data_IF_146326694539
#
_entry.id   IF_146326694539
#
_cell.length_a   1.000
_cell.length_b   1.000
_cell.length_c   1.000
_cell.angle_alpha   90.00
_cell.angle_beta   90.00
_cell.angle_gamma   90.00
#
_symmetry.space_group_name_H-M   'P 1'
#
loop_
_entity.id
_entity.type
_entity.pdbx_description
1 polymer ?
#
# COMPACT_ATOMS: atom_id res chain seq x y z
N UNK A 1 -10.40 21.81 0.06
CA UNK A 1 -9.60 21.12 -0.72
C UNK A 1 -10.36 20.01 -1.22
N UNK A 2 -11.42 19.08 -1.32
CA UNK A 2 -12.55 18.44 -1.92
C UNK A 2 -13.23 19.29 -3.10
N UNK A 3 -13.44 20.71 -3.04
CA UNK A 3 -14.08 21.42 -4.15
C UNK A 3 -12.72 21.30 -5.49
N UNK A 4 -11.41 21.72 -4.90
CA UNK A 4 -10.21 21.68 -6.20
C UNK A 4 -9.77 19.88 -6.62
N UNK A 5 -9.95 19.23 -5.80
CA UNK A 5 -9.53 17.63 -6.13
C UNK A 5 -11.25 17.74 -7.29
N UNK A 6 -11.85 18.03 -7.32
CA UNK A 6 -13.23 17.72 -8.11
C UNK A 6 -13.16 18.47 -9.59
N UNK A 7 -12.61 19.68 -9.49
CA UNK A 7 -12.38 20.54 -10.61
C UNK A 7 -11.21 19.75 -11.66
N UNK A 8 -9.86 19.40 -11.03
CA UNK A 8 -8.82 18.75 -11.70
C UNK A 8 -9.06 17.38 -12.23
N UNK A 9 -10.19 17.04 -11.45
CA UNK A 9 -10.48 15.55 -12.10
C UNK A 9 -11.67 15.68 -13.83
N UNK A 10 -12.08 16.58 -13.93
CA UNK A 10 -13.11 16.98 -15.50
C UNK A 10 -12.04 17.26 -16.35
N UNK A 11 -11.22 17.51 -16.09
CA UNK A 11 -10.53 17.74 -17.33
C UNK A 11 -9.18 17.13 -18.04
N UNK A 12 -9.47 15.78 -17.27
CA UNK A 12 -8.44 14.53 -18.23
C UNK A 12 -9.39 13.58 -18.86
N UNK A 13 -10.64 13.89 -18.71
CA UNK A 13 -11.40 12.31 -18.87
C UNK A 13 -12.19 12.37 -21.09
N UNK A 14 -11.03 12.72 -21.22
CA UNK A 14 -11.69 12.62 -23.15
C UNK A 14 -11.64 10.83 -23.68
N UNK A 15 -10.84 9.86 -23.25
CA UNK A 15 -10.81 8.92 -24.16
C UNK A 15 -12.19 8.33 -23.24
N UNK A 16 -12.89 7.09 -23.87
CA UNK A 16 -13.49 5.85 -23.27
C UNK A 16 -12.33 4.83 -23.08
N UNK A 17 -12.39 4.53 -21.51
CA UNK A 17 -11.61 3.62 -21.00
C UNK A 17 -12.91 2.06 -20.79
N UNK A 18 -12.06 1.04 -21.50
CA UNK A 18 -12.69 0.13 -21.46
C UNK A 18 -12.46 -0.37 -20.63
N UNK A 19 -13.11 -1.47 -19.75
CA UNK A 19 -12.38 -2.15 -18.26
C UNK A 19 -11.54 -2.76 -18.45
N UNK A 20 -10.97 -3.83 -19.43
CA UNK A 20 -9.53 -4.21 -19.48
C UNK A 20 -8.47 -2.97 -19.83
N UNK A 21 -8.91 -1.79 -19.41
CA UNK A 21 -8.11 -0.49 -20.08
C UNK A 21 -7.71 -0.10 -18.56
N UNK A 22 -8.62 -0.38 -17.38
CA UNK A 22 -8.51 0.51 -16.36
C UNK A 22 -7.46 -0.14 -15.39
N UNK A 23 -6.69 1.60 -15.08
CA UNK A 23 -5.38 1.63 -14.14
C UNK A 23 -5.47 0.89 -12.71
N UNK A 24 -6.18 0.17 -12.09
CA UNK A 24 -6.49 -0.27 -10.96
C UNK A 24 -5.70 -1.19 -10.09
N UNK A 25 -5.49 -1.46 -9.10
CA UNK A 25 -4.45 -1.10 -7.94
C UNK A 25 -4.97 -2.53 -7.62
N UNK A 26 -5.29 -3.76 -8.73
CA UNK A 26 -5.60 -5.17 -8.59
C UNK A 26 -5.58 -5.37 -9.76
N UNK A 27 -4.41 -6.26 -9.78
CA UNK A 27 -3.89 -7.15 -11.13
C UNK A 27 -5.44 -8.08 -11.25
N UNK A 28 -5.95 -8.06 -12.58
CA UNK A 28 -7.39 -8.99 -12.83
C UNK A 28 -6.28 -10.39 -12.99
N UNK A 29 -7.27 -11.36 -12.72
CA UNK A 29 -6.17 -12.85 -12.91
C UNK A 29 -5.07 -13.25 -12.37
N UNK A 30 -4.75 -12.05 -11.03
CA UNK A 30 -4.03 -12.22 -10.17
C UNK A 30 -2.47 -12.49 -10.96
N UNK A 31 -1.58 -13.35 -9.85
CA UNK A 31 -0.39 -13.80 -10.69
C UNK A 31 -0.53 -15.28 -10.46
N UNK A 32 0.65 -15.97 -11.36
CA UNK A 32 0.34 -17.44 -11.49
C UNK A 32 1.21 -18.40 -10.63
N UNK A 33 1.95 -17.53 -9.74
CA UNK A 33 2.51 -17.81 -8.95
C UNK A 33 2.53 -17.28 -7.63
N UNK A 34 2.63 -17.73 -6.31
CA UNK A 34 2.77 -16.78 -4.99
C UNK A 34 3.78 -16.07 -4.98
N UNK A 35 3.85 -14.81 -4.80
CA UNK A 35 5.07 -13.37 -5.22
C UNK A 35 6.38 -14.31 -4.06
N UNK A 36 7.28 -14.85 -4.55
CA UNK A 36 8.56 -14.70 -3.45
C UNK A 36 9.52 -14.13 -3.63
N UNK A 37 10.19 -13.24 -2.66
CA UNK A 37 10.81 -13.06 -2.45
C UNK A 37 12.04 -12.64 -1.03
N UNK A 38 13.48 -13.55 -1.11
CA UNK A 38 14.01 -13.35 0.09
C UNK A 38 13.91 -14.95 0.90
N UNK A 39 14.27 -15.81 1.28
CA UNK A 39 14.46 -16.21 2.37
C UNK A 39 14.26 -15.26 3.57
N UNK A 40 13.22 -15.23 4.62
CA UNK A 40 13.24 -14.71 6.03
C UNK A 40 14.46 -15.04 6.79
N UNK A 41 15.54 -14.72 6.44
CA UNK A 41 16.30 -14.73 7.30
C UNK A 41 16.48 -13.94 8.77
N UNK A 42 15.82 -14.54 9.54
CA UNK A 42 16.20 -14.75 10.89
C UNK A 42 17.04 -13.18 11.64
N UNK A 43 15.97 -12.39 11.71
CA UNK A 43 15.63 -11.82 13.07
C UNK A 43 14.68 -10.74 13.77
N UNK A 44 13.14 -11.09 12.77
CA UNK A 44 11.70 -10.45 13.15
C UNK A 44 11.00 -11.79 12.76
N UNK A 45 10.56 -12.47 13.87
CA UNK A 45 9.21 -13.13 14.15
C UNK A 45 7.90 -12.43 13.69
N UNK A 46 7.71 -12.03 12.06
CA UNK A 46 6.74 -11.30 12.10
C UNK A 46 4.86 -11.86 12.56
N UNK A 47 4.94 -13.05 12.87
CA UNK A 47 4.05 -13.46 13.44
C UNK A 47 4.20 -12.17 14.77
N UNK A 48 4.65 -12.00 15.79
CA UNK A 48 4.77 -11.26 16.80
C UNK A 48 4.04 -10.10 16.17
N UNK A 49 4.49 -9.58 14.91
CA UNK A 49 4.17 -8.15 14.41
C UNK A 49 2.60 -7.60 13.97
N UNK A 50 2.50 -8.57 13.15
CA UNK A 50 0.97 -8.90 12.57
C UNK A 50 0.24 -10.19 12.40
N UNK A 51 -0.72 -10.45 13.09
CA UNK A 51 -1.39 -11.76 12.61
C UNK A 51 -2.55 -11.78 11.41
N UNK A 52 -2.94 -12.85 11.27
CA UNK A 52 -3.68 -13.40 9.94
C UNK A 52 -5.08 -12.64 9.92
N UNK A 53 -5.28 -12.60 11.38
CA UNK A 53 -6.86 -11.67 11.52
C UNK A 53 -7.06 -10.23 11.19
N UNK A 54 -5.66 -9.87 11.43
CA UNK A 54 -5.29 -8.61 10.97
C UNK A 54 -5.65 -8.24 9.49
N UNK A 55 -5.07 -8.78 9.22
CA UNK A 55 -4.82 -9.07 7.73
C UNK A 55 -5.83 -9.44 6.81
N UNK A 56 -6.68 -10.21 7.14
CA UNK A 56 -7.93 -10.13 7.58
C UNK A 56 -9.02 -9.08 7.06
N UNK A 57 -9.41 -8.81 8.12
CA UNK A 57 -9.63 -7.34 8.66
C UNK A 57 -9.53 -6.22 7.23
N UNK A 58 -8.05 -5.86 7.24
CA UNK A 58 -7.89 -5.07 6.43
C UNK A 58 -7.90 -4.92 4.95
N UNK A 59 -8.14 -6.45 4.78
CA UNK A 59 -8.15 -6.99 3.35
C UNK A 59 -9.96 -6.73 3.61
N UNK A 60 -10.75 -7.27 4.00
CA UNK A 60 -12.02 -6.58 4.11
C UNK A 60 -12.35 -5.52 3.99
N UNK A 61 -12.39 -4.69 4.76
CA UNK A 61 -12.42 -3.57 4.93
C UNK A 61 -11.61 -2.61 3.61
N UNK A 62 -10.83 -2.88 3.06
CA UNK A 62 -9.96 -2.71 1.81
C UNK A 62 -11.35 -2.88 0.61
N UNK A 63 -11.71 -3.90 -0.22
CA UNK A 63 -12.58 -4.24 -0.96
C UNK A 63 -14.22 -3.98 -0.39
N UNK A 64 -14.69 -3.90 0.96
CA UNK A 64 -15.52 -2.98 1.37
C UNK A 64 -16.27 -1.99 1.26
N UNK A 65 -14.97 -0.90 0.81
CA UNK A 65 -15.29 0.54 0.94
C UNK A 65 -14.74 1.11 -0.95
N UNK A 66 -14.24 0.05 -1.29
CA UNK A 66 -13.77 0.12 -2.88
C UNK A 66 -15.44 -0.31 -3.51
N UNK A 67 -16.42 -1.18 -2.76
CA UNK A 67 -17.63 -1.39 -3.80
C UNK A 67 -18.43 -0.17 -3.24
N UNK A 68 -18.58 0.00 -2.18
CA UNK A 68 -19.37 1.34 -1.46
C UNK A 68 -19.08 2.71 -2.56
N UNK A 69 -17.73 2.85 -3.36
CA UNK A 69 -17.38 3.91 -4.05
C UNK A 69 -17.17 5.15 -3.08
N UNK A 70 -16.58 4.50 -1.79
CA UNK A 70 -16.16 5.19 -1.19
C UNK A 70 -14.80 5.46 -0.58
N UNK A 71 -14.05 5.04 -1.54
CA UNK A 71 -12.42 4.90 -1.11
C UNK A 71 -12.21 6.16 -0.24
N UNK A 72 -11.96 6.83 -0.40
CA UNK A 72 -11.83 8.41 0.73
C UNK A 72 -11.71 7.87 1.95
N UNK A 73 -13.07 6.63 2.13
CA UNK A 73 -12.95 6.40 3.98
C UNK A 73 -12.26 5.49 3.96
N UNK A 74 -11.16 5.25 3.37
CA UNK A 74 -10.01 3.74 3.30
C UNK A 74 -8.77 4.61 4.38
N UNK A 75 -9.07 5.88 4.44
CA UNK A 75 -7.68 7.10 4.98
C UNK A 75 -6.93 6.46 6.43
N UNK A 76 -7.50 5.43 6.94
CA UNK A 76 -7.45 5.24 7.71
C UNK A 76 -6.35 4.11 7.74
N UNK A 77 -6.57 2.93 7.00
CA UNK A 77 -6.07 1.67 6.02
C UNK A 77 -5.11 1.71 5.16
N UNK A 78 -5.23 3.25 4.65
CA UNK A 78 -4.29 3.20 3.01
C UNK A 78 -3.93 4.40 3.13
N UNK A 79 -2.59 4.20 2.46
CA UNK A 79 -1.91 5.40 1.96
C UNK A 79 -2.88 6.63 1.57
N UNK A 80 -2.70 8.06 1.96
CA UNK A 80 -3.53 9.27 0.83
C UNK A 80 -2.60 8.79 -0.70
N UNK A 81 -1.72 8.54 -0.88
CA UNK A 81 -1.19 8.49 -2.25
C UNK A 81 -2.10 7.50 -3.38
N UNK A 82 -2.15 6.03 -2.71
CA UNK A 82 -2.68 5.09 -3.42
C UNK A 82 -4.20 5.38 -3.53
N UNK A 83 -4.99 5.64 -1.74
CA UNK A 83 -6.54 6.08 -2.10
C UNK A 83 -6.70 7.16 -3.00
N UNK A 84 -5.71 7.78 -3.15
CA UNK A 84 -6.11 9.47 -4.39
C UNK A 84 -5.91 8.32 -5.72
N UNK A 85 -5.61 7.62 -5.93
CA UNK A 85 -5.22 6.59 -7.50
C UNK A 85 -6.27 6.02 -7.58
N UNK A 86 -6.93 5.13 -6.68
CA UNK A 86 -7.97 4.38 -6.30
C UNK A 86 -9.65 5.28 -7.01
N UNK A 87 -9.51 6.28 -6.18
CA UNK A 87 -10.70 6.90 -6.14
C UNK A 87 -10.83 7.64 -7.65
N UNK A 88 -9.54 8.37 -7.73
CA UNK A 88 -9.49 9.08 -9.47
C UNK A 88 -9.45 7.90 -10.29
N UNK A 89 -9.66 6.59 -10.48
CA UNK A 89 -9.43 5.53 -11.55
C UNK A 89 -11.12 4.71 -11.48
N UNK A 90 -11.50 4.76 -10.26
CA UNK A 90 -12.74 4.11 -10.26
C UNK A 90 -13.97 6.04 -10.44
N UNK A 91 -13.79 6.96 -10.25
CA UNK A 91 -14.48 8.19 -10.57
C UNK A 91 -14.38 8.39 -12.44
N UNK A 92 -12.87 7.85 -12.87
CA UNK A 92 -12.95 8.18 -14.57
C UNK A 92 -13.71 6.70 -14.69
N UNK A 93 -13.60 5.47 -14.35
CA UNK A 93 -14.88 4.59 -14.78
C UNK A 93 -16.10 4.86 -14.60
N UNK A 94 -16.56 5.19 -13.71
CA UNK A 94 -18.04 5.70 -13.07
C UNK A 94 -18.66 7.10 -14.31
N UNK A 95 -17.78 8.09 -14.21
CA UNK A 95 -18.01 9.14 -15.33
C UNK A 95 -18.39 8.77 -16.64
N UNK A 96 -17.31 7.52 -17.15
CA UNK A 96 -17.77 7.14 -19.08
C UNK A 96 -18.48 5.99 -18.90
N UNK A 97 -18.52 5.44 -17.89
CA UNK A 97 -19.41 4.18 -17.76
C UNK A 97 -20.88 4.38 -17.07
N UNK A 98 -21.89 5.58 -17.18
CA UNK A 98 -22.55 5.59 -16.28
C UNK A 98 -23.68 4.77 -16.36
N UNK A 99 -23.75 3.80 -17.23
CA UNK A 99 -24.56 2.50 -17.26
C UNK A 99 -23.98 1.11 -16.12
N UNK A 100 -22.95 1.43 -15.49
CA UNK A 100 -22.15 0.20 -14.97
C UNK A 100 -21.74 0.57 -13.95
N UNK A 101 -21.73 -0.72 -12.96
CA UNK A 101 -21.58 -0.91 -11.67
C UNK A 101 -20.67 -1.30 -11.49
N UNK A 102 -18.96 -1.66 -11.24
CA UNK A 102 -18.10 -2.50 -10.76
C UNK A 102 -18.36 -3.30 -9.00
N UNK A 103 -18.29 -4.08 -9.05
CA UNK A 103 -18.25 -5.14 -7.66
C UNK A 103 -17.67 -6.01 -7.64
N UNK A 104 -16.78 -6.01 -6.58
CA UNK A 104 -15.64 -7.25 -6.00
C UNK A 104 -16.36 -8.06 -4.93
N UNK A 105 -16.60 -9.32 -5.30
CA UNK A 105 -16.79 -10.00 -4.29
C UNK A 105 -15.76 -11.26 -4.28
N UNK A 106 -14.81 -10.39 -2.89
CA UNK A 106 -13.27 -11.02 -2.81
C UNK A 106 -13.56 -11.69 -1.64
N UNK A 107 -12.84 -12.63 -1.42
CA UNK A 107 -12.07 -13.14 -0.43
C UNK A 107 -11.13 -13.33 -0.26
N UNK A 108 -10.55 -12.73 1.05
CA UNK A 108 -8.86 -13.30 1.05
C UNK A 108 -8.60 -14.10 2.43
N UNK A 109 -7.68 -15.04 1.71
CA UNK A 109 -7.09 -16.39 2.61
C UNK A 109 -5.43 -16.67 2.15
N UNK A 110 -5.12 -17.38 3.30
CA UNK A 110 -4.09 -18.17 3.39
C UNK A 110 -2.62 -17.26 3.09
N UNK A 111 -2.95 -16.04 4.46
CA UNK A 111 -1.68 -14.89 4.02
C UNK A 111 -0.17 -15.16 4.37
N UNK A 112 0.63 -15.14 3.91
CA UNK A 112 2.46 -15.07 3.97
C UNK A 112 3.14 -14.10 3.85
N UNK A 113 3.81 -14.13 4.88
CA UNK A 113 4.59 -12.86 4.95
C UNK A 113 5.57 -13.01 4.00
N UNK A 114 6.30 -12.70 2.80
CA UNK A 114 7.16 -13.13 2.69
C UNK A 114 9.15 -11.98 2.18
N UNK A 115 8.67 -10.63 2.69
CA UNK A 115 9.63 -9.97 2.43
C UNK A 115 9.55 -9.00 3.69
N UNK A 116 10.16 -8.58 4.67
CA UNK A 116 9.95 -7.22 5.88
C UNK A 116 11.62 -6.61 5.48
N UNK A 117 11.45 -4.60 5.83
CA UNK A 117 12.17 -4.11 5.23
C UNK A 117 12.34 -3.12 6.57
N UNK A 118 13.65 -2.46 7.53
CA UNK A 118 13.65 -1.77 7.90
C UNK A 118 13.91 -0.41 7.82
N UNK A 119 13.27 0.41 7.68
CA UNK A 119 13.44 1.54 7.34
C UNK A 119 13.65 3.10 8.49
N UNK A 120 14.80 3.56 8.94
CA UNK A 120 15.13 4.49 9.70
C UNK A 120 15.35 5.95 8.16
N UNK A 121 14.89 6.54 9.12
CA UNK A 121 14.16 7.81 8.23
C UNK A 121 14.60 9.24 9.16
N UNK A 122 15.19 10.35 8.78
CA UNK A 122 15.42 11.44 9.37
C UNK A 122 15.06 12.56 8.86
N UNK A 123 14.11 13.56 8.97
CA UNK A 123 13.69 14.49 8.19
C UNK A 123 12.61 14.07 6.92
N UNK A 124 12.45 12.39 6.74
CA UNK A 124 11.37 12.46 5.93
C UNK A 124 9.77 12.44 6.57
N UNK A 125 8.74 12.99 6.17
CA UNK A 125 7.37 12.87 6.75
C UNK A 125 6.84 11.39 5.92
N UNK A 126 6.13 10.50 6.65
CA UNK A 126 4.72 9.40 6.29
C UNK A 126 3.76 10.11 5.21
N UNK A 127 3.59 11.24 5.13
CA UNK A 127 2.86 11.24 4.02
C UNK A 127 3.98 12.12 3.14
N UNK A 128 4.25 11.01 2.13
CA UNK A 128 4.87 10.87 1.08
C UNK A 128 5.37 12.32 -0.03
N UNK A 129 3.96 12.84 -0.38
CA UNK A 129 3.39 14.03 -0.98
C UNK A 129 4.38 15.61 -0.15
N UNK A 130 5.00 14.95 0.84
CA UNK A 130 6.07 16.34 1.89
C UNK A 130 6.91 16.56 1.85
N UNK A 131 7.46 15.09 1.29
CA UNK A 131 9.06 14.84 1.19
C UNK A 131 9.48 15.58 -0.09
N UNK A 132 10.73 16.30 -0.21
CA UNK A 132 11.36 16.99 -1.37
C UNK A 132 12.72 16.36 -1.04
N UNK A 133 13.31 16.14 -2.63
CA UNK A 133 14.32 15.21 -2.07
C UNK A 133 15.71 16.18 -1.48
N UNK A 134 15.70 17.40 -1.70
CA UNK A 134 16.59 18.06 -1.15
C UNK A 134 16.43 18.91 0.21
N UNK A 135 15.05 17.90 1.35
CA UNK A 135 15.12 18.31 2.41
C UNK A 135 15.93 17.23 3.37
N UNK A 136 15.50 16.13 2.76
CA UNK A 136 15.90 14.71 3.33
C UNK A 136 17.47 14.22 4.21
N UNK A 137 17.91 14.35 5.04
CA UNK A 137 19.17 14.42 5.80
C UNK A 137 19.45 13.03 6.26
N UNK A 138 18.99 12.14 6.35
CA UNK A 138 19.13 10.26 6.45
C UNK A 138 17.98 9.58 6.05
N UNK A 139 18.30 8.38 5.35
CA UNK A 139 17.14 7.49 4.81
C UNK A 139 18.72 6.10 4.62
N UNK A 140 18.16 5.28 5.41
CA UNK A 140 18.76 3.76 5.69
C UNK A 140 17.88 3.00 5.55
N UNK A 141 17.74 2.03 4.63
CA UNK A 141 16.97 1.13 4.21
C UNK A 141 17.94 -0.21 4.19
N UNK A 142 17.66 -1.26 5.61
CA UNK A 142 18.11 -2.34 5.67
C UNK A 142 17.37 -3.54 5.06
N UNK A 143 17.68 -4.35 4.39
CA UNK A 143 17.09 -5.03 3.49
C UNK A 143 17.76 -6.24 3.53
N UNK A 144 17.11 -7.33 4.54
CA UNK A 144 17.53 -8.62 4.78
C UNK A 144 19.10 -8.65 5.36
N UNK A 145 19.53 -7.86 6.36
CA UNK A 145 20.75 -7.88 7.06
C UNK A 145 22.34 -7.51 5.98
N UNK A 146 22.01 -6.92 4.57
CA UNK A 146 22.72 -6.83 3.79
C UNK A 146 22.53 -4.92 4.06
N UNK A 147 23.88 -4.25 3.67
CA UNK A 147 24.36 -2.67 4.09
C UNK A 147 23.12 -1.61 2.82
N UNK A 148 22.29 -1.03 3.14
CA UNK A 148 22.08 0.30 2.73
C UNK A 148 22.30 0.96 1.84
N UNK A 149 21.16 1.31 0.95
CA UNK A 149 21.20 2.50 0.53
C UNK A 149 20.97 3.98 1.12
N UNK A 150 22.29 4.61 1.56
CA UNK A 150 22.34 5.56 2.23
C UNK A 150 22.29 6.79 1.82
N UNK A 151 21.19 7.29 1.88
CA UNK A 151 21.63 9.22 0.63
C UNK A 151 21.58 9.69 1.77
N UNK A 152 22.60 10.61 1.69
CA UNK A 152 23.33 11.60 2.63
C UNK A 152 23.50 12.96 1.75
N UNK A 153 22.24 13.60 1.99
CA UNK A 153 22.64 14.87 1.34
C UNK A 153 22.78 16.02 2.48
N UNK A 154 22.94 15.91 3.92
CA UNK A 154 22.87 16.64 4.95
C UNK A 154 23.23 16.07 5.97
N UNK A 155 24.08 16.22 7.11
CA UNK A 155 24.65 15.68 8.42
C UNK A 155 23.14 16.29 9.25
N UNK A 156 22.15 14.91 9.93
CA UNK A 156 21.59 15.51 10.52
C UNK A 156 21.61 15.72 12.00
N UNK A 157 21.07 16.54 12.63
CA UNK A 157 20.94 17.20 13.68
C UNK A 157 20.58 16.80 14.90
N UNK A 158 21.08 16.96 16.12
CA UNK A 158 20.50 16.20 17.27
C UNK A 158 19.09 15.81 18.05
N UNK A 159 18.28 17.35 17.44
CA UNK A 159 16.94 17.55 17.24
C UNK A 159 15.93 17.26 16.06
N UNK A 160 16.85 16.66 15.46
CA UNK A 160 16.15 16.25 13.76
C UNK A 160 15.30 15.04 14.12
N UNK A 161 13.41 15.06 13.98
CA UNK A 161 13.11 14.12 13.76
C UNK A 161 13.29 13.04 13.16
N UNK A 162 13.45 11.37 13.76
CA UNK A 162 13.97 10.87 13.62
C UNK A 162 12.43 9.44 13.50
N UNK A 163 12.39 8.63 12.34
CA UNK A 163 11.53 7.87 12.52
C UNK A 163 12.17 6.77 11.91
N UNK A 164 11.54 5.30 12.52
CA UNK A 164 11.78 3.95 12.09
C UNK A 164 10.53 3.60 11.75
N UNK A 165 10.66 2.88 10.52
CA UNK A 165 9.75 2.25 9.85
C UNK A 165 9.59 0.52 9.48
N UNK A 166 8.63 -0.26 9.82
CA UNK A 166 8.74 -1.58 9.50
C UNK A 166 7.83 -1.95 8.14
N UNK A 167 8.65 -2.16 6.64
CA UNK A 167 7.38 -2.53 5.78
C UNK A 167 7.77 -3.87 5.61
N UNK A 168 6.69 -4.53 5.76
CA UNK A 168 5.84 -5.70 5.57
C UNK A 168 5.34 -6.12 3.92
N UNK A 169 6.26 -6.81 3.28
CA UNK A 169 4.91 -7.72 2.08
C UNK A 169 4.85 -8.97 2.46
N UNK A 170 3.01 -9.22 2.31
CA UNK A 170 2.38 -10.49 2.79
C UNK A 170 1.91 -10.70 0.57
N UNK A 171 1.89 -11.67 0.44
CA UNK A 171 1.36 -13.10 -0.22
C UNK A 171 0.14 -13.40 0.17
N UNK A 172 -1.22 -13.13 -0.55
CA UNK A 172 -2.18 -13.89 0.31
C UNK A 172 -2.98 -14.62 -1.35
N UNK A 173 -4.24 -15.53 -0.76
CA UNK A 173 -4.99 -16.11 -1.90
C UNK A 173 -5.67 -15.20 -2.12
N UNK A 174 -6.46 -15.29 -3.22
CA UNK A 174 -8.05 -14.78 -3.07
C UNK A 174 -8.98 -15.77 -3.69
N UNK A 175 -10.31 -15.49 -3.34
CA UNK A 175 -11.33 -16.20 -4.35
C UNK A 175 -12.93 -15.36 -3.89
N UNK A 176 -13.36 -15.51 -5.55
CA UNK A 176 -14.04 -14.57 -5.39
C UNK A 176 -14.18 -14.13 -6.91
N UNK A 177 -15.49 -13.18 -7.23
CA UNK A 177 -15.77 -12.49 -8.04
C UNK A 177 -15.56 -10.79 -8.57
N UNK A 178 -15.35 -10.67 -10.05
CA UNK A 178 -15.19 -8.96 -10.04
C UNK A 178 -16.13 -9.42 -11.65
N UNK A 179 -17.33 -8.09 -11.12
CA UNK A 179 -18.93 -8.32 -11.77
C UNK A 179 -18.67 -6.84 -12.10
N UNK A 180 -19.30 -6.63 -13.72
CA UNK A 180 -19.44 -5.75 -13.97
C UNK A 180 -21.31 -5.94 -14.58
N UNK A 181 -22.27 -4.88 -13.73
CA UNK A 181 -23.36 -5.07 -13.28
C UNK A 181 -23.75 -3.88 -14.47
N UNK A 182 -24.86 -3.90 -14.90
CA UNK A 182 -25.33 -3.22 -15.87
C UNK A 182 -26.17 -1.98 -14.99
N UNK A 183 -27.27 -1.39 -15.20
CA UNK A 183 -28.32 -0.21 -14.74
C UNK A 183 -29.22 -1.28 -13.99
N UNK A 184 -29.54 -2.13 -14.54
CA UNK A 184 -30.66 -3.00 -14.20
C UNK A 184 -29.90 -4.35 -12.80
N UNK A 185 -28.59 -4.02 -12.87
CA UNK A 185 -28.34 -4.84 -11.61
C UNK A 185 -27.87 -6.47 -12.58
N UNK A 186 -28.03 -6.45 -14.04
CA UNK A 186 -27.43 -7.64 -14.89
C UNK A 186 -26.04 -7.80 -14.96
N UNK A 187 -25.19 -8.56 -14.78
CA UNK A 187 -23.71 -9.19 -14.82
C UNK A 187 -23.83 -8.99 -16.39
N UNK A 188 -22.72 -8.40 -17.04
CA UNK A 188 -22.48 -7.91 -18.46
C UNK A 188 -20.91 -8.58 -18.65
N UNK A 189 -19.91 -8.92 -17.35
CA UNK A 189 -18.82 -9.32 -17.14
C UNK A 189 -18.48 -10.02 -15.79
N UNK A 190 -17.66 -11.08 -15.90
CA UNK A 190 -17.64 -11.64 -14.69
C UNK A 190 -16.30 -12.39 -14.73
N UNK A 191 -15.00 -12.39 -14.12
CA UNK A 191 -13.92 -13.21 -13.80
C UNK A 191 -14.37 -14.56 -13.65
N UNK A 192 -13.57 -16.00 -13.65
CA UNK A 192 -13.54 -16.85 -13.96
C UNK A 192 -13.56 -16.98 -12.17
N UNK A 193 -14.88 -17.79 -11.71
CA UNK A 193 -14.63 -17.65 -10.33
C UNK A 193 -13.88 -18.61 -9.42
N UNK A 194 -13.35 -19.81 -10.20
CA UNK A 194 -12.29 -21.53 -10.16
C UNK A 194 -11.12 -21.07 -9.49
N UNK A 195 -10.53 -20.28 -10.46
CA UNK A 195 -9.17 -20.14 -10.52
C UNK A 195 -8.93 -19.03 -9.10
N UNK A 196 -7.99 -19.81 -8.10
CA UNK A 196 -7.69 -19.37 -7.01
C UNK A 196 -6.10 -18.67 -7.34
N UNK A 197 -6.58 -17.11 -7.57
CA UNK A 197 -5.73 -16.25 -7.53
C UNK A 197 -4.31 -15.75 -6.19
N UNK A 198 -2.86 -15.80 -7.11
CA UNK A 198 -2.46 -14.83 -6.03
C UNK A 198 -2.16 -13.02 -6.05
N UNK A 199 -1.85 -12.66 -4.84
CA UNK A 199 -1.79 -11.62 -4.59
C UNK A 199 -0.78 -10.59 -3.68
N UNK A 200 -0.69 -9.64 -4.12
CA UNK A 200 0.61 -9.15 -2.92
C UNK A 200 0.10 -7.81 -2.26
N UNK A 201 0.67 -7.55 -0.78
CA UNK A 201 0.19 -6.01 -0.51
C UNK A 201 1.22 -5.55 0.26
N UNK A 202 1.69 -4.50 0.15
CA UNK A 202 3.03 -3.91 1.06
C UNK A 202 2.39 -3.24 2.06
N UNK A 203 2.48 -3.48 3.02
CA UNK A 203 1.86 -2.71 4.51
C UNK A 203 3.60 -1.82 5.22
N UNK A 204 3.15 -0.70 5.82
CA UNK A 204 3.61 0.55 6.54
C UNK A 204 3.40 0.31 7.72
N UNK A 205 4.67 0.15 8.68
CA UNK A 205 3.93 0.13 10.38
C UNK A 205 4.92 1.38 10.82
N UNK A 206 4.39 2.76 11.73
CA UNK A 206 5.77 3.46 12.30
C UNK A 206 6.24 2.67 13.74
N UNK A 207 7.34 2.36 14.10
CA UNK A 207 7.92 1.46 14.94
C UNK A 207 7.93 2.65 16.00
N UNK A 208 8.92 3.92 15.62
CA UNK A 208 9.32 4.67 16.67
C UNK A 208 9.09 6.20 16.02
N UNK A 209 9.20 7.12 16.65
CA UNK A 209 9.19 8.48 16.70
C UNK A 209 9.87 9.14 17.32
N UNK A 210 10.74 9.70 17.23
CA UNK A 210 11.69 10.21 18.11
C UNK A 210 13.09 11.12 17.55
N UNK A 211 14.00 12.26 18.40
CA UNK A 211 14.91 12.90 18.07
C UNK A 211 15.98 11.87 17.88
N UNK A 212 16.88 12.44 16.46
CA UNK A 212 17.83 11.14 15.74
C UNK A 212 18.75 10.28 17.11
N UNK A 213 19.33 11.40 18.45
CA UNK A 213 19.76 10.56 19.29
C UNK A 213 19.72 9.63 19.83
N UNK A 214 18.18 10.03 20.41
CA UNK A 214 17.23 8.87 21.11
C UNK A 214 16.82 7.83 20.01
N UNK A 215 16.59 7.59 18.94
CA UNK A 215 16.44 6.79 17.86
C UNK A 215 18.11 6.12 17.66
N UNK A 216 19.02 6.52 17.80
CA UNK A 216 20.25 6.02 17.17
C UNK A 216 20.47 5.05 18.26
N UNK A 217 19.71 5.53 19.87
CA UNK A 217 20.29 4.67 20.77
C UNK A 217 19.25 3.77 20.99
N UNK A 218 18.18 3.84 20.84
CA UNK A 218 17.10 2.67 20.46
C UNK A 218 17.35 1.68 19.40
N UNK A 219 17.55 1.90 18.45
CA UNK A 219 17.82 1.15 17.36
C UNK A 219 18.48 -0.48 17.51
N UNK A 220 19.53 0.18 18.50
CA UNK A 220 20.28 -1.65 19.04
C UNK A 220 19.58 -2.01 19.68
N UNK A 221 18.06 -2.20 20.60
CA UNK A 221 16.97 -2.68 21.26
C UNK A 221 15.65 -2.95 20.45
N UNK A 222 16.01 -2.87 18.84
CA UNK A 222 14.79 -3.59 18.22
C UNK A 222 14.73 -4.95 18.53
N UNK A 223 15.30 -5.80 19.09
CA UNK A 223 14.96 -7.11 19.32
C UNK A 223 13.82 -7.48 20.00
N UNK A 224 12.90 -6.38 20.92
CA UNK A 224 12.00 -6.70 21.39
C UNK A 224 10.94 -5.99 21.26
N UNK A 225 10.71 -5.66 20.30
CA UNK A 225 9.41 -4.60 19.55
C UNK A 225 8.08 -5.84 19.86
N UNK A 226 6.95 -4.92 20.51
CA UNK A 226 5.69 -5.21 20.79
C UNK A 226 5.00 -5.42 19.43
N UNK A 227 3.40 -6.26 19.40
CA UNK A 227 2.69 -6.15 18.15
C UNK A 227 2.25 -4.90 17.68
N UNK A 228 2.29 -4.64 16.45
CA UNK A 228 1.66 -3.22 15.62
C UNK A 228 0.10 -3.33 14.87
N UNK A 229 -0.35 -3.72 15.88
CA UNK A 229 -1.57 -4.05 14.85
C UNK A 229 -2.29 -2.91 14.47
N UNK A 230 -1.94 -1.43 15.55
CA UNK A 230 -3.11 -0.77 15.30
C UNK A 230 -2.46 0.47 14.32
N UNK A 231 -1.30 0.57 13.83
CA UNK A 231 -0.39 1.35 13.15
C UNK A 231 0.13 0.64 11.97
N UNK A 232 -1.00 0.26 11.29
CA UNK A 232 -1.05 -0.73 9.36
C UNK A 232 -1.32 0.15 8.51
N UNK A 233 -0.74 0.60 8.00
CA UNK A 233 -0.91 1.35 6.26
C UNK A 233 -0.59 0.36 5.49
N UNK A 234 -2.06 -0.03 4.82
CA UNK A 234 -1.49 -0.37 3.20
C UNK A 234 -1.03 0.73 2.12
N UNK A 235 0.14 0.72 2.05
CA UNK A 235 1.16 1.70 1.08
C UNK A 235 1.01 1.34 -0.58
N UNK A 236 0.85 -0.16 -0.94
CA UNK A 236 0.82 -0.75 -2.39
C UNK A 236 0.20 -1.91 -2.28
N UNK A 237 -0.58 -2.28 -3.66
CA UNK A 237 -1.26 -3.35 -4.16
C UNK A 237 -1.06 -4.03 -4.99
N UNK A 238 -0.32 -5.19 -5.08
CA UNK A 238 -0.21 -5.80 -6.78
C UNK A 238 1.06 -4.99 -7.05
N UNK A 239 2.02 -4.71 -6.73
CA UNK A 239 3.04 -3.46 -7.35
C UNK A 239 2.62 -2.14 -7.93
N UNK A 240 1.58 -2.07 -8.25
CA UNK A 240 0.91 -0.73 -8.89
C UNK A 240 1.53 0.69 -8.43
N UNK A 241 1.69 0.99 -7.53
CA UNK A 241 2.89 1.66 -7.26
C UNK A 241 4.72 1.35 -7.41
N UNK A 242 4.79 0.30 -7.54
CA UNK A 242 6.32 0.03 -7.71
C UNK A 242 6.38 -0.15 -6.23
N UNK A 243 6.28 -0.76 -5.47
CA UNK A 243 6.79 -0.39 -3.75
C UNK A 243 6.78 0.73 -3.20
N UNK A 244 6.59 1.77 -4.09
CA UNK A 244 5.95 3.09 -3.31
C UNK A 244 6.71 3.54 -2.50
N UNK A 245 8.02 4.31 -3.49
CA UNK A 245 8.90 4.88 -2.53
C UNK A 245 8.64 6.34 -1.87
N UNK A 246 9.12 6.51 -0.53
CA UNK A 246 9.64 7.81 -0.15
C UNK A 246 9.87 8.90 -0.83
N UNK A 247 10.46 8.60 -1.76
CA UNK A 247 11.24 10.30 -2.87
C UNK A 247 11.13 9.19 -4.06
N UNK A 248 10.12 9.77 -4.66
CA UNK A 248 10.58 10.08 -6.24
C UNK A 248 12.08 11.19 -6.28
N UNK A 249 12.85 10.34 -7.26
CA UNK A 249 13.92 10.58 -7.58
C UNK A 249 13.33 11.80 -8.85
N UNK A 250 12.89 13.07 -8.90
CA UNK A 250 12.75 13.38 -10.57
C UNK A 250 13.94 13.24 -11.17
N UNK A 251 14.33 12.40 -12.46
CA UNK A 251 15.25 12.02 -13.29
C UNK A 251 15.09 13.51 -13.94
#
# INVERSE_FOLDING_TARGET
>A
MLRVFKAKTREYIKEAIEFNNLQFPWKFGGFPHEPKDGQLNGFTDWRRIINEEKLQELSTEYFQKINELQPLRLERIVEHSLMSQIYRELMRYKLQNHKHTLKFDIKCFDFGVYNTENIFRVGVHLGRQRNKPLEIRHFNQNINGHDFLCVWRKRPFVTDKATLSLFIDVSFKTQGTIMLLNQKKEIIYQNDQNNQEFHCMRLESEIMNCNFISAKNEQSNLRDMKRMDDNLHIIDVDHYLKGNNYINYIE
#
